data_IF_142197836116
#
_entry.id   IF_142197836116
#
_cell.length_a   1.000
_cell.length_b   1.000
_cell.length_c   1.000
_cell.angle_alpha   90.00
_cell.angle_beta   90.00
_cell.angle_gamma   90.00
#
_symmetry.space_group_name_H-M   'P 1'
#
loop_
_entity.id
_entity.type
_entity.pdbx_description
1 polymer ?
#
# COMPACT_ATOMS: atom_id res chain seq x y z
N UNK A 1 -12.07 -21.93 -3.73
CA UNK A 1 -10.94 -21.64 -5.08
C UNK A 1 -9.51 -22.59 -5.03
N UNK A 2 -9.25 -23.29 -6.17
CA UNK A 2 -7.98 -23.97 -5.96
C UNK A 2 -6.78 -22.90 -5.94
N UNK A 3 -5.80 -23.25 -5.27
CA UNK A 3 -4.56 -22.46 -5.07
C UNK A 3 -3.75 -22.98 -6.02
N UNK A 4 -3.88 -22.59 -7.54
CA UNK A 4 -2.88 -22.62 -8.72
C UNK A 4 -2.10 -21.70 -9.26
N UNK A 5 -1.89 -21.79 -10.57
CA UNK A 5 -0.67 -20.63 -10.93
C UNK A 5 -1.88 -19.44 -11.12
N UNK A 6 -3.04 -19.63 -11.64
CA UNK A 6 -4.62 -18.91 -11.84
C UNK A 6 -4.70 -18.15 -10.87
N UNK A 7 -4.85 -18.34 -9.45
CA UNK A 7 -4.96 -18.27 -8.14
C UNK A 7 -3.84 -17.11 -7.92
N UNK A 8 -2.35 -17.47 -8.25
CA UNK A 8 -1.51 -16.25 -7.68
C UNK A 8 -1.39 -15.32 -8.99
N UNK A 9 -1.64 -15.79 -9.89
CA UNK A 9 -1.95 -14.11 -10.75
C UNK A 9 -3.19 -13.19 -10.59
N UNK A 10 -4.35 -13.99 -9.97
CA UNK A 10 -5.21 -12.66 -9.99
C UNK A 10 -5.20 -12.29 -8.92
N UNK A 11 -4.61 -12.62 -7.80
CA UNK A 11 -3.86 -11.90 -6.47
C UNK A 11 -2.95 -11.17 -6.63
N UNK A 12 -1.64 -11.65 -7.67
CA UNK A 12 -1.01 -10.63 -7.75
C UNK A 12 -1.44 -9.19 -8.32
N UNK A 13 -2.38 -9.43 -9.63
CA UNK A 13 -3.31 -8.21 -10.28
C UNK A 13 -4.18 -7.26 -8.92
N UNK A 14 -4.50 -8.16 -8.24
CA UNK A 14 -5.40 -7.58 -7.43
C UNK A 14 -4.91 -6.78 -6.43
N UNK A 15 -3.30 -7.10 -5.69
CA UNK A 15 -2.58 -6.39 -4.48
C UNK A 15 -1.46 -5.34 -5.22
N UNK A 16 -1.49 -5.75 -6.71
CA UNK A 16 -0.63 -4.61 -7.28
C UNK A 16 -1.50 -3.15 -7.58
N UNK A 17 -2.74 -3.64 -8.03
CA UNK A 17 -4.07 -2.34 -8.49
C UNK A 17 -4.27 -2.01 -7.10
N UNK A 18 -4.77 -2.83 -5.85
CA UNK A 18 -5.11 -2.61 -4.42
C UNK A 18 -3.77 -1.28 -4.27
N UNK A 19 -2.66 -1.45 -4.19
CA UNK A 19 -1.31 -0.52 -4.01
C UNK A 19 -1.68 0.31 -4.48
N UNK A 20 -1.12 0.05 -5.61
CA UNK A 20 -1.87 1.48 -6.34
C UNK A 20 -2.71 2.90 -6.24
N UNK A 21 -3.83 2.01 -6.06
CA UNK A 21 -4.98 2.87 -5.61
C UNK A 21 -5.20 3.53 -4.67
N UNK A 22 -4.50 2.64 -3.29
CA UNK A 22 -4.32 3.14 -1.99
C UNK A 22 -3.20 4.52 -2.20
N UNK A 23 -2.21 4.03 -2.83
CA UNK A 23 -0.75 5.61 -3.13
C UNK A 23 -1.83 6.07 -3.50
N UNK A 24 -2.23 6.42 -4.69
CA UNK A 24 -3.00 7.52 -5.05
C UNK A 24 -4.00 8.22 -4.84
N UNK A 25 -4.75 7.44 -4.01
CA UNK A 25 -5.57 7.94 -3.35
C UNK A 25 -5.08 9.05 -1.76
N UNK A 26 -4.21 7.87 -1.25
CA UNK A 26 -3.60 9.05 -0.17
C UNK A 26 -2.74 9.91 -0.96
N UNK A 27 -2.18 10.54 -1.63
CA UNK A 27 -1.03 11.27 -2.55
C UNK A 27 -2.29 12.42 -2.43
N UNK A 28 -2.89 12.05 -3.47
CA UNK A 28 -4.22 12.98 -3.61
C UNK A 28 -4.67 14.35 -2.52
N UNK A 29 -5.03 13.17 -1.43
CA UNK A 29 -5.81 14.07 -0.31
C UNK A 29 -4.87 14.89 0.61
N UNK A 30 -3.73 14.25 0.48
CA UNK A 30 -2.29 14.62 2.14
C UNK A 30 -2.01 16.16 1.04
N UNK A 31 -1.89 16.13 -0.43
CA UNK A 31 -1.43 17.34 -0.86
C UNK A 31 -2.97 18.79 -0.49
N UNK A 32 -4.19 18.35 -0.23
CA UNK A 32 -4.79 18.99 -0.14
C UNK A 32 -5.13 19.03 1.70
N UNK A 33 -4.58 18.16 2.47
CA UNK A 33 -5.35 18.48 3.42
C UNK A 33 -4.21 18.60 4.50
N UNK A 34 -2.85 18.44 3.99
CA UNK A 34 -1.36 19.03 5.04
C UNK A 34 -1.94 20.32 4.89
N UNK A 35 -1.98 21.23 4.27
CA UNK A 35 -1.82 22.93 4.61
C UNK A 35 -2.61 23.37 5.22
N UNK A 36 -4.29 22.42 5.02
CA UNK A 36 -4.91 22.98 6.64
C UNK A 36 -4.91 22.26 7.80
N UNK A 37 -4.22 21.07 7.80
CA UNK A 37 -3.40 20.14 8.89
C UNK A 37 -2.76 21.50 9.97
N UNK A 38 -2.59 22.52 9.80
CA UNK A 38 -1.90 23.35 10.58
C UNK A 38 -3.12 24.72 11.17
N UNK A 39 -4.45 23.84 11.00
CA UNK A 39 -5.67 24.19 11.44
C UNK A 39 -6.17 23.54 11.91
N UNK A 40 -5.34 22.67 12.83
CA UNK A 40 -5.99 21.76 14.01
C UNK A 40 -7.33 21.92 14.78
N UNK A 41 -8.33 20.96 14.24
CA UNK A 41 -10.20 20.67 15.01
C UNK A 41 -11.08 21.03 13.97
N UNK A 42 -10.85 21.52 12.75
CA UNK A 42 -12.09 21.78 11.49
C UNK A 42 -12.41 20.70 11.79
N UNK A 43 -14.11 20.56 11.97
CA UNK A 43 -14.98 19.53 11.56
C UNK A 43 -14.82 19.04 9.98
N UNK A 44 -14.37 20.14 9.13
CA UNK A 44 -14.24 19.81 7.86
C UNK A 44 -13.07 18.91 7.63
N UNK A 45 -12.54 18.78 8.25
CA UNK A 45 -10.87 18.00 7.72
C UNK A 45 -11.39 16.74 8.00
N UNK A 46 -11.88 16.15 9.49
CA UNK A 46 -12.29 15.05 10.29
C UNK A 46 -13.35 14.25 8.79
N UNK A 47 -14.36 15.19 8.31
CA UNK A 47 -15.36 14.29 7.49
C UNK A 47 -14.92 13.86 6.13
N UNK A 48 -13.63 14.63 5.18
CA UNK A 48 -12.58 14.35 4.45
C UNK A 48 -11.41 12.99 4.57
N UNK A 49 -10.95 13.05 5.55
CA UNK A 49 -10.26 11.59 6.47
C UNK A 49 -11.43 10.91 6.04
N UNK A 50 -12.43 10.82 6.68
CA UNK A 50 -13.89 9.73 6.66
C UNK A 50 -14.58 8.86 5.31
N UNK A 51 -14.36 10.34 5.06
CA UNK A 51 -14.81 10.02 3.24
C UNK A 51 -13.58 8.87 2.72
N UNK A 52 -12.49 9.46 3.05
CA UNK A 52 -11.26 8.77 1.68
C UNK A 52 -11.01 7.31 2.75
N UNK A 53 -11.08 7.18 4.24
CA UNK A 53 -11.18 5.70 4.99
C UNK A 53 -12.70 5.19 4.06
N UNK A 54 -13.36 5.61 4.17
CA UNK A 54 -14.76 4.41 3.69
C UNK A 54 -14.53 4.04 2.47
N UNK A 55 -14.05 5.02 1.20
CA UNK A 55 -13.36 4.82 -0.24
C UNK A 55 -12.42 3.48 -0.02
N UNK A 56 -11.72 3.56 0.91
CA UNK A 56 -10.42 2.18 1.23
C UNK A 56 -11.19 1.35 1.80
N UNK A 57 -12.18 1.18 2.19
CA UNK A 57 -12.98 0.19 3.39
C UNK A 57 -12.31 0.27 4.64
N UNK A 58 -11.70 1.25 4.77
CA UNK A 58 -10.66 1.13 6.09
C UNK A 58 -10.82 2.07 7.40
N UNK A 59 -12.37 2.66 7.19
CA UNK A 59 -12.60 3.57 7.93
C UNK A 59 -13.19 2.64 9.78
N UNK A 60 -13.92 2.01 9.48
CA UNK A 60 -14.46 0.82 10.42
C UNK A 60 -13.07 0.20 11.24
N UNK A 61 -12.18 0.04 10.98
CA UNK A 61 -11.21 -0.75 11.24
C UNK A 61 -9.71 0.10 12.03
N UNK A 62 -10.00 1.46 11.14
CA UNK A 62 -8.92 2.59 11.92
C UNK A 62 -9.58 2.79 13.47
N UNK A 63 -11.46 3.64 13.00
CA UNK A 63 -11.63 3.85 13.89
C UNK A 63 -12.15 2.96 15.49
N UNK A 64 -11.70 1.16 15.23
CA UNK A 64 -11.89 0.57 16.41
C UNK A 64 -10.59 0.53 17.17
N UNK A 65 -9.22 0.57 16.87
CA UNK A 65 -7.97 0.94 16.57
C UNK A 65 -7.39 2.05 17.15
N UNK A 66 -8.21 3.32 16.98
CA UNK A 66 -7.88 4.57 17.34
C UNK A 66 -8.98 5.24 18.41
N UNK A 67 -10.05 4.03 18.84
CA UNK A 67 -10.82 4.84 20.01
C UNK A 67 -11.21 6.32 19.41
N UNK A 68 -11.72 6.35 18.37
CA UNK A 68 -12.01 7.80 17.25
C UNK A 68 -11.20 9.24 17.43
N UNK A 69 -10.01 8.65 17.69
CA UNK A 69 -9.07 9.58 17.41
C UNK A 69 -8.25 9.50 16.12
N UNK A 70 -8.67 10.21 15.09
CA UNK A 70 -8.29 10.08 13.70
C UNK A 70 -7.22 11.56 13.50
N UNK A 71 -6.22 11.58 13.18
CA UNK A 71 -5.24 12.62 12.93
C UNK A 71 -4.62 12.10 11.60
N UNK A 72 -3.93 12.84 10.99
CA UNK A 72 -3.53 12.99 9.34
C UNK A 72 -2.06 11.54 9.75
N UNK A 73 -1.33 11.47 10.29
CA UNK A 73 -0.17 10.33 10.39
C UNK A 73 -0.63 9.33 10.97
N UNK A 74 -1.56 9.08 11.71
CA UNK A 74 -1.98 8.11 11.75
C UNK A 74 -3.45 7.22 11.38
N UNK A 75 -3.52 7.90 10.24
CA UNK A 75 -4.27 7.91 8.97
C UNK A 75 -3.24 6.64 7.73
N UNK A 76 -2.29 7.99 7.76
CA UNK A 76 -1.03 7.76 6.91
C UNK A 76 -0.02 6.11 7.17
N UNK A 77 0.37 6.19 8.56
CA UNK A 77 0.94 5.09 9.15
C UNK A 77 -0.18 3.84 8.87
N UNK A 78 -1.32 3.47 9.35
CA UNK A 78 -2.34 2.72 8.98
C UNK A 78 -2.28 2.08 7.67
N UNK A 79 -2.41 3.01 6.55
CA UNK A 79 -2.83 2.81 5.25
C UNK A 79 -1.27 2.49 4.79
N UNK A 80 -0.20 2.63 5.50
CA UNK A 80 1.24 2.30 4.81
C UNK A 80 1.34 0.93 5.29
N UNK A 81 1.85 1.42 6.60
CA UNK A 81 2.48 -0.14 7.43
C UNK A 81 1.88 -0.75 8.28
N UNK A 82 0.44 -0.53 8.31
CA UNK A 82 0.01 -1.90 9.03
C UNK A 82 -0.51 -3.43 8.48
N UNK A 83 0.16 -3.94 9.33
CA UNK A 83 -0.22 -5.73 7.83
C UNK A 83 -1.21 -6.25 8.47
N UNK A 84 -2.64 -5.69 8.80
CA UNK A 84 -3.52 -6.73 9.40
C UNK A 84 -4.61 -5.62 8.08
N UNK A 85 -4.12 -4.50 7.45
CA UNK A 85 -5.00 -4.15 6.56
C UNK A 85 -4.93 -4.65 5.18
N UNK A 86 -5.98 -5.03 4.77
CA UNK A 86 -5.60 -5.79 3.40
C UNK A 86 -5.65 -4.48 1.91
N UNK A 87 -5.84 -3.68 2.09
CA UNK A 87 -5.55 -2.56 1.18
C UNK A 87 -4.21 -1.34 2.11
N UNK A 88 -3.66 -1.59 2.52
CA UNK A 88 -2.41 -1.46 3.27
C UNK A 88 -1.16 -1.24 2.20
N UNK A 89 -0.23 -1.01 1.68
CA UNK A 89 0.66 -0.95 0.70
C UNK A 89 1.75 -2.23 1.38
N UNK A 90 1.82 -2.04 3.12
CA UNK A 90 2.89 -3.27 3.46
C UNK A 90 2.07 -4.38 2.90
N UNK A 91 0.68 -4.68 3.56
CA UNK A 91 0.12 -5.55 3.33
C UNK A 91 -0.04 -6.46 1.48
N UNK A 92 -0.38 -5.65 0.96
CA UNK A 92 -0.61 -5.67 -0.75
C UNK A 92 0.94 -6.39 -1.10
N UNK A 93 2.48 -5.41 -0.49
CA UNK A 93 3.26 -6.24 -1.24
C UNK A 93 3.61 -7.54 -0.43
N UNK A 94 3.54 -7.52 0.75
CA UNK A 94 3.39 -9.15 1.30
C UNK A 94 2.76 -9.93 0.37
N UNK A 95 1.68 -9.67 0.20
CA UNK A 95 1.25 -10.76 -0.38
C UNK A 95 1.40 -10.75 -2.16
N UNK A 96 1.91 -9.85 -2.49
CA UNK A 96 2.86 -9.58 -4.26
C UNK A 96 3.78 -11.03 -3.77
N UNK A 97 4.87 -10.51 -2.58
CA UNK A 97 5.87 -11.17 -2.42
C UNK A 97 4.98 -13.13 -2.55
N UNK A 98 4.35 -13.25 -1.26
CA UNK A 98 4.11 -14.36 -1.45
C UNK A 98 3.47 -15.46 -2.77
N UNK A 99 2.64 -14.32 -3.46
CA UNK A 99 2.37 -15.26 -4.45
C UNK A 99 3.12 -15.27 -5.60
N UNK A 100 4.12 -14.82 -6.06
CA UNK A 100 5.38 -14.81 -6.52
C UNK A 100 6.11 -15.52 -6.35
N UNK A 101 6.48 -15.70 -4.92
CA UNK A 101 7.19 -16.95 -4.25
C UNK A 101 6.40 -17.93 -4.66
N UNK A 102 5.31 -18.19 -5.14
CA UNK A 102 4.57 -19.70 -5.32
C UNK A 102 4.66 -19.92 -6.38
N UNK A 103 4.85 -18.99 -7.37
CA UNK A 103 5.03 -19.18 -9.29
C UNK A 103 6.42 -19.04 -9.36
N UNK A 104 7.14 -18.88 -8.37
CA UNK A 104 8.41 -19.08 -8.52
C UNK A 104 9.11 -20.81 -7.96
N UNK A 105 8.29 -21.31 -7.39
CA UNK A 105 8.10 -22.54 -6.68
C UNK A 105 8.12 -23.52 -7.73
N UNK A 106 6.89 -23.15 -7.81
CA UNK A 106 5.56 -23.71 -9.07
C UNK A 106 6.66 -24.55 -10.38
N UNK A 107 7.04 -22.88 -11.48
CA UNK A 107 7.49 -22.83 -12.21
C UNK A 107 9.41 -23.04 -12.03
N UNK A 108 9.80 -23.54 -10.69
CA UNK A 108 11.29 -23.81 -10.62
C UNK A 108 12.24 -22.59 -11.35
N UNK A 109 11.68 -21.18 -11.72
CA UNK A 109 12.40 -20.27 -11.87
C UNK A 109 12.41 -18.86 -11.17
N UNK A 110 13.58 -18.33 -11.27
CA UNK A 110 13.65 -16.83 -10.37
C UNK A 110 13.04 -15.43 -11.05
N UNK A 111 12.65 -14.76 -10.87
CA UNK A 111 12.08 -13.65 -11.35
C UNK A 111 12.35 -12.79 -10.81
N UNK A 112 12.66 -11.81 -11.66
CA UNK A 112 13.17 -10.11 -11.12
C UNK A 112 12.33 -9.49 -10.45
N UNK A 113 10.97 -9.77 -10.54
CA UNK A 113 10.14 -9.22 -10.24
C UNK A 113 9.66 -9.26 -8.24
N UNK A 114 9.66 -10.83 -8.44
CA UNK A 114 9.62 -11.05 -6.98
C UNK A 114 11.26 -10.44 -6.31
N UNK A 115 12.38 -10.28 -6.29
CA UNK A 115 13.15 -9.38 -5.79
C UNK A 115 13.41 -8.40 -5.62
N UNK A 116 12.62 -7.45 -6.58
CA UNK A 116 11.97 -6.30 -6.48
C UNK A 116 11.15 -6.13 -5.65
N UNK A 117 9.99 -7.22 -5.67
CA UNK A 117 8.80 -6.94 -4.44
C UNK A 117 9.45 -6.90 -3.19
N UNK A 118 10.65 -8.16 -2.82
CA UNK A 118 11.27 -8.24 -1.64
C UNK A 118 12.13 -7.20 -1.26
N UNK A 119 12.54 -6.32 -1.76
CA UNK A 119 13.65 -5.33 -1.60
C UNK A 119 12.69 -4.55 -1.28
N UNK A 120 11.06 -3.98 -1.85
CA UNK A 120 10.04 -2.88 -1.59
C UNK A 120 9.55 -3.55 -0.35
N UNK A 121 9.62 -4.71 -0.10
CA UNK A 121 9.11 -5.14 1.85
C UNK A 121 10.45 -5.00 2.52
N UNK A 122 11.34 -5.20 2.75
CA UNK A 122 12.42 -4.78 2.80
C UNK A 122 12.68 -3.05 3.42
N UNK A 123 12.49 -2.54 2.11
CA UNK A 123 12.27 -0.99 2.56
C UNK A 123 11.33 -0.12 3.61
N UNK A 124 10.04 -0.69 3.16
CA UNK A 124 8.83 -0.54 4.23
C UNK A 124 9.09 -0.90 5.79
N UNK A 125 9.63 -2.00 5.94
CA UNK A 125 10.08 -2.28 7.60
C UNK A 125 11.27 -1.13 7.74
N UNK A 126 12.36 -1.07 6.94
CA UNK A 126 13.04 0.34 7.27
C UNK A 126 12.77 1.43 8.12
N UNK A 127 11.81 2.03 7.00
CA UNK A 127 10.93 3.51 6.82
C UNK A 127 10.03 3.37 8.03
N UNK A 128 9.51 2.18 8.28
CA UNK A 128 8.10 2.11 9.57
C UNK A 128 9.28 2.10 10.43
N UNK A 129 10.47 1.99 10.85
CA UNK A 129 11.32 2.16 12.18
C UNK A 129 11.63 3.67 12.06
N UNK A 130 12.02 4.22 11.27
CA UNK A 130 12.10 6.08 11.23
C UNK A 130 10.98 6.85 12.01
N UNK A 131 9.70 6.30 12.29
CA UNK A 131 8.91 6.89 12.93
C UNK A 131 7.99 8.01 11.57
N UNK A 132 6.87 7.77 11.21
CA UNK A 132 6.17 8.33 10.21
C UNK A 132 5.77 10.02 10.44
N UNK A 133 6.47 10.78 11.80
CA UNK A 133 6.46 11.99 11.71
C UNK A 133 7.81 12.17 10.76
N UNK A 134 8.91 11.41 10.83
CA UNK A 134 10.36 11.93 10.62
C UNK A 134 9.93 11.75 8.93
N UNK A 135 9.14 11.08 7.59
CA UNK A 135 8.92 10.92 6.62
C UNK A 135 8.24 11.68 5.93
N UNK A 136 9.34 12.21 4.70
CA UNK A 136 8.46 13.48 3.76
C UNK A 136 7.58 12.60 3.24
N UNK A 137 6.17 12.53 3.74
CA UNK A 137 4.88 11.41 2.55
C UNK A 137 4.87 11.43 1.48
N UNK A 138 5.29 13.37 1.17
CA UNK A 138 4.99 13.48 -0.56
C UNK A 138 6.07 12.39 -1.51
N UNK A 139 7.21 12.76 -0.75
CA UNK A 139 8.20 11.97 -1.39
C UNK A 139 8.40 10.62 -1.78
N UNK A 140 8.05 10.29 -0.37
CA UNK A 140 7.23 8.72 0.11
C UNK A 140 6.53 7.74 -1.18
N UNK A 141 6.05 8.75 -0.74
CA UNK A 141 3.93 7.91 -1.50
C UNK A 141 4.64 8.32 -3.44
N UNK A 142 5.37 9.14 -3.45
CA UNK A 142 5.47 9.38 -4.92
C UNK A 142 6.32 8.40 -5.41
N UNK A 143 7.33 7.71 -5.01
CA UNK A 143 8.16 6.90 -5.01
C UNK A 143 8.15 5.21 -5.62
N UNK A 144 7.15 5.84 -4.33
CA UNK A 144 6.24 4.32 -4.12
C UNK A 144 5.37 4.23 -5.24
N UNK A 145 4.58 4.76 -5.70
CA UNK A 145 3.63 5.38 -7.09
C UNK A 145 4.85 4.37 -8.20
N UNK A 146 5.79 5.30 -8.33
CA UNK A 146 6.81 5.11 -9.25
C UNK A 146 7.24 3.16 -9.59
N UNK A 147 7.39 2.91 -8.59
CA UNK A 147 8.16 1.71 -8.09
C UNK A 147 6.54 0.58 -8.32
N UNK A 148 5.88 0.85 -7.66
CA UNK A 148 5.02 0.02 -7.68
C UNK A 148 4.51 -0.33 -9.14
N UNK A 149 4.25 0.38 -10.47
CA UNK A 149 4.54 1.07 -11.61
C UNK A 149 5.40 -0.01 -12.17
N UNK A 150 6.58 0.41 -11.97
CA UNK A 150 7.65 -0.41 -12.34
C UNK A 150 7.92 -2.34 -11.99
N UNK A 151 7.03 -2.50 -10.85
CA UNK A 151 6.98 -3.83 -10.23
C UNK A 151 5.75 -4.50 -11.44
N UNK A 152 5.22 -3.93 -11.33
CA UNK A 152 3.96 -4.34 -12.78
C UNK A 152 4.13 -4.42 -13.68
N UNK A 153 5.16 -3.71 -14.68
CA UNK A 153 5.97 -4.17 -15.32
C UNK A 153 6.82 -4.80 -15.65
N UNK A 154 7.74 -5.12 -14.43
CA UNK A 154 8.46 -6.64 -14.47
C UNK A 154 7.88 -7.52 -14.34
N UNK A 155 6.38 -7.64 -13.74
CA UNK A 155 5.73 -8.99 -13.51
C UNK A 155 4.95 -9.06 -14.82
N UNK A 156 4.26 -7.97 -16.05
CA UNK A 156 4.43 -8.40 -17.58
C UNK A 156 5.37 -9.00 -17.83
N UNK A 157 6.56 -8.56 -17.91
CA UNK A 157 7.83 -8.89 -18.56
C UNK A 157 8.31 -10.52 -18.04
N UNK A 158 8.30 -10.74 -17.05
CA UNK A 158 8.48 -12.37 -16.53
C UNK A 158 7.45 -13.21 -16.59
N UNK A 159 6.55 -12.96 -17.09
CA UNK A 159 5.25 -13.70 -17.28
C UNK A 159 4.94 -13.53 -18.80
N UNK A 160 5.28 -13.05 -19.34
CA UNK A 160 5.12 -12.38 -20.93
C UNK A 160 3.81 -12.28 -21.02
N UNK A 161 3.20 -11.55 -20.22
CA UNK A 161 2.22 -10.76 -20.57
C UNK A 161 1.85 -9.79 -21.38
N UNK A 162 1.77 -9.75 -22.47
CA UNK A 162 1.42 -8.29 -23.65
C UNK A 162 0.18 -7.56 -23.12
#
# INVERSE_FOLDING_TARGET
>A
MLHNDIFNFLRLGTYVERADYTLRTVYSKYHRLLPTANVIGGSESQSQWEVMLRSLSAWRSLNWLKKGRIDPFSVADFLIFDQRMPRSINFCYYEVVSNLTDLARLYKKEYKSLDLARTLCCQLKKDRAKNIHKIDLKYFITEHIIKNNELGSIIADDFNFV
#
